data_IF_067998777690
#
_entry.id   IF_067998777690
#
_cell.length_a   1.000
_cell.length_b   1.000
_cell.length_c   1.000
_cell.angle_alpha   90.00
_cell.angle_beta   90.00
_cell.angle_gamma   90.00
#
_symmetry.space_group_name_H-M   'P 1'
#
loop_
_entity.id
_entity.type
_entity.pdbx_description
1 polymer ?
#
# COMPACT_ATOMS: atom_id res chain seq x y z
N UNK A 1 -16.77 1.32 2.05
CA UNK A 1 -15.06 1.47 1.23
C UNK A 1 -14.71 2.34 2.89
N UNK A 2 -13.62 1.76 3.04
CA UNK A 2 -13.06 1.87 4.41
C UNK A 2 -11.66 2.02 4.24
N UNK A 3 -11.31 3.27 4.78
CA UNK A 3 -9.60 3.13 4.96
C UNK A 3 -9.11 3.14 6.29
N UNK A 4 -7.89 1.94 6.54
CA UNK A 4 -7.77 1.53 7.56
C UNK A 4 -6.10 1.23 7.58
N UNK A 5 -5.70 0.93 9.06
CA UNK A 5 -3.79 0.19 8.82
C UNK A 5 -4.00 -1.07 8.01
N UNK A 6 -2.99 -1.00 7.47
CA UNK A 6 -2.51 -2.15 6.79
C UNK A 6 -2.25 -3.51 7.70
N UNK A 7 -2.74 -4.90 7.53
CA UNK A 7 -2.86 -5.81 8.42
C UNK A 7 -1.83 -7.02 7.77
N UNK A 8 -1.45 -7.86 8.50
CA UNK A 8 -0.29 -8.63 8.09
C UNK A 8 -1.10 -9.72 6.69
N UNK A 9 -2.67 -9.90 7.10
CA UNK A 9 -3.84 -10.44 5.89
C UNK A 9 -3.33 -9.71 4.30
N UNK A 10 -3.15 -8.34 4.67
CA UNK A 10 -3.02 -7.63 3.20
C UNK A 10 -1.79 -7.77 2.52
N UNK A 11 -0.87 -8.37 2.99
CA UNK A 11 0.57 -8.22 2.61
C UNK A 11 0.41 -8.68 0.74
N UNK A 12 -0.11 -9.86 0.45
CA UNK A 12 -0.11 -10.38 -0.70
C UNK A 12 -1.06 -9.51 -2.01
N UNK A 13 -2.18 -9.35 -1.24
CA UNK A 13 -2.95 -7.68 -1.90
C UNK A 13 -2.54 -6.99 -2.20
N UNK A 14 -1.48 -6.06 -1.50
CA UNK A 14 -0.86 -4.70 -1.52
C UNK A 14 0.10 -5.02 -2.95
N UNK A 15 0.97 -6.57 -2.23
CA UNK A 15 1.82 -6.83 -3.60
C UNK A 15 1.10 -6.64 -4.84
N UNK A 16 0.22 -7.28 -4.89
CA UNK A 16 -0.55 -7.66 -5.95
C UNK A 16 -1.06 -6.35 -6.80
N UNK A 17 -1.67 -5.25 -6.15
CA UNK A 17 -1.74 -3.89 -6.24
C UNK A 17 -0.81 -2.93 -7.02
N UNK A 18 0.46 -3.32 -6.08
CA UNK A 18 1.45 -3.43 -6.92
C UNK A 18 2.10 -3.09 -8.35
N UNK A 19 2.41 -4.50 -8.27
CA UNK A 19 2.58 -5.32 -9.37
C UNK A 19 1.40 -4.82 -10.66
N UNK A 20 0.14 -4.58 -10.14
CA UNK A 20 -1.06 -4.49 -11.36
C UNK A 20 -0.42 -2.79 -11.74
N UNK A 21 -0.34 -1.85 -10.68
CA UNK A 21 0.51 -0.50 -10.54
C UNK A 21 1.19 -0.57 -11.34
N UNK A 22 2.40 -1.57 -11.44
CA UNK A 22 4.10 -1.26 -12.30
C UNK A 22 4.83 -0.68 -11.20
N UNK A 23 4.54 -0.80 -10.13
CA UNK A 23 5.35 0.01 -8.94
C UNK A 23 6.35 -1.66 -9.02
N UNK A 24 6.29 -2.40 -9.21
CA UNK A 24 7.07 -3.82 -8.95
C UNK A 24 7.33 -4.12 -10.38
N UNK A 25 8.53 -4.77 -10.35
CA UNK A 25 8.72 -5.89 -11.92
C UNK A 25 9.22 -7.25 -10.74
N UNK A 26 8.72 -8.16 -11.36
CA UNK A 26 9.17 -9.56 -10.90
C UNK A 26 10.28 -9.97 -10.36
N UNK A 27 11.07 -9.13 -10.68
CA UNK A 27 12.85 -9.49 -9.97
C UNK A 27 12.59 -8.62 -8.53
N UNK A 28 11.89 -7.85 -8.33
CA UNK A 28 11.63 -7.33 -6.95
C UNK A 28 10.34 -7.49 -5.93
N UNK A 29 9.95 -8.67 -6.16
CA UNK A 29 8.77 -9.12 -5.41
C UNK A 29 9.33 -8.98 -4.39
N UNK A 30 11.00 -9.83 -3.98
CA UNK A 30 11.06 -10.08 -2.12
C UNK A 30 11.51 -9.09 -2.10
N UNK A 31 12.33 -8.17 -2.07
CA UNK A 31 12.42 -6.88 -1.70
C UNK A 31 11.17 -6.11 -1.42
N UNK A 32 10.27 -6.08 -1.95
CA UNK A 32 9.08 -5.42 -1.90
C UNK A 32 8.15 -5.80 -0.63
N UNK A 33 7.87 -7.24 -0.41
CA UNK A 33 7.83 -8.02 0.57
C UNK A 33 8.49 -7.56 2.00
N UNK A 34 9.75 -7.26 1.25
CA UNK A 34 10.16 -6.85 3.05
C UNK A 34 9.92 -5.54 3.36
N UNK A 35 9.93 -4.72 2.40
CA UNK A 35 9.83 -3.22 2.42
C UNK A 35 8.45 -3.11 3.51
N UNK A 36 6.94 -3.97 2.60
CA UNK A 36 5.76 -3.69 3.49
C UNK A 36 6.11 -4.45 5.25
N UNK A 37 7.08 -5.58 5.41
CA UNK A 37 6.90 -6.41 6.55
C UNK A 37 7.68 -4.87 7.58
N UNK A 38 8.57 -4.71 7.09
CA UNK A 38 9.58 -3.80 8.03
C UNK A 38 8.99 -2.17 8.41
N UNK A 39 8.39 -2.41 7.42
CA UNK A 39 7.20 -0.82 7.36
C UNK A 39 6.04 -0.78 8.52
N UNK A 40 5.27 -2.00 8.08
CA UNK A 40 4.00 -2.49 9.08
C UNK A 40 5.09 -2.59 10.62
N UNK A 41 6.10 -3.11 11.10
CA UNK A 41 7.05 -2.87 12.26
C UNK A 41 7.48 -1.80 12.39
N UNK A 42 8.22 -0.88 11.68
CA UNK A 42 8.33 0.26 12.35
C UNK A 42 7.23 1.38 12.55
N UNK A 43 6.16 1.84 11.34
CA UNK A 43 5.66 2.38 11.44
C UNK A 43 4.31 2.06 10.73
N UNK A 44 3.40 1.47 10.95
CA UNK A 44 2.12 0.48 10.69
C UNK A 44 1.23 1.71 10.33
N UNK A 45 1.39 2.80 11.39
CA UNK A 45 0.15 3.95 10.94
C UNK A 45 0.12 4.90 10.74
N UNK A 46 1.27 4.59 9.33
CA UNK A 46 1.61 5.56 8.02
C UNK A 46 1.26 4.86 7.18
N UNK A 47 1.16 3.35 6.77
CA UNK A 47 0.32 2.75 6.08
C UNK A 47 -0.82 2.24 5.88
N UNK A 48 -1.43 2.78 4.87
CA UNK A 48 -2.92 2.61 5.25
C UNK A 48 -3.39 2.01 3.68
N UNK A 49 -4.49 1.05 3.56
CA UNK A 49 -4.68 0.47 2.39
C UNK A 49 -6.33 0.90 2.47
N UNK A 50 -6.90 1.05 1.35
CA UNK A 50 -8.66 1.69 1.12
C UNK A 50 -9.00 -0.01 0.45
N UNK A 51 -10.06 -0.45 1.40
CA UNK A 51 -11.11 -1.47 1.11
C UNK A 51 -12.34 -1.37 1.11
N UNK A 52 -12.59 -1.75 -0.34
CA UNK A 52 -13.95 -1.73 -0.87
C UNK A 52 -14.43 -3.61 -0.68
N UNK A 53 -15.35 -3.80 -0.47
CA UNK A 53 -16.29 -5.42 -1.13
C UNK A 53 -15.65 -6.36 -0.30
N UNK A 54 -14.58 -6.15 0.71
CA UNK A 54 -13.31 -7.14 1.40
C UNK A 54 -12.01 -6.79 0.63
N UNK A 55 -11.88 -6.14 -0.30
CA UNK A 55 -10.92 -6.19 -1.32
C UNK A 55 -9.59 -5.06 -1.17
N UNK A 56 -8.62 -5.01 -1.00
CA UNK A 56 -7.72 -3.56 -1.22
C UNK A 56 -7.89 -3.54 -2.38
N UNK A 57 -8.24 -2.33 -2.20
CA UNK A 57 -8.43 -1.11 -3.75
C UNK A 57 -7.30 -0.04 -3.67
N UNK A 58 -6.48 0.54 -2.79
CA UNK A 58 -6.03 1.56 -2.78
C UNK A 58 -4.76 1.09 -2.02
N UNK A 59 -3.74 1.67 -1.70
CA UNK A 59 -2.54 1.55 -0.77
C UNK A 59 -2.31 2.81 -0.60
N UNK A 60 -1.77 3.51 0.48
CA UNK A 60 -0.69 4.78 0.19
C UNK A 60 0.29 4.38 1.61
N UNK A 61 1.32 4.63 1.98
CA UNK A 61 2.99 4.46 2.51
C UNK A 61 3.53 5.80 2.59
N UNK A 62 3.17 6.38 3.76
CA UNK A 62 3.61 7.43 4.71
C UNK A 62 4.90 7.20 5.12
N UNK A 63 6.16 8.17 5.19
CA UNK A 63 7.49 7.82 6.04
C UNK A 63 7.18 9.38 6.78
N UNK A 64 7.88 9.56 8.00
CA UNK A 64 7.97 10.58 8.60
C UNK A 64 9.68 10.67 9.11
N UNK A 65 10.21 11.58 9.34
CA UNK A 65 11.44 12.15 9.27
C UNK A 65 11.89 12.82 10.60
N UNK A 66 10.42 13.20 11.50
CA UNK A 66 10.65 14.27 12.49
C UNK A 66 10.50 15.76 11.84
N UNK A 67 10.03 15.95 10.68
CA UNK A 67 9.87 17.33 10.22
C UNK A 67 8.90 16.97 9.43
N UNK A 68 9.15 16.20 8.15
CA UNK A 68 8.38 16.32 7.27
C UNK A 68 7.69 14.85 7.04
N UNK A 69 6.36 14.88 6.41
CA UNK A 69 6.01 13.79 5.88
C UNK A 69 6.28 13.45 4.27
N UNK A 70 5.95 12.65 3.62
CA UNK A 70 6.46 11.85 2.23
C UNK A 70 5.58 10.82 1.97
N UNK A 71 4.97 10.65 1.25
CA UNK A 71 4.25 9.61 0.89
C UNK A 71 4.71 8.97 -0.22
N UNK A 72 4.74 7.41 -0.57
CA UNK A 72 5.45 6.74 -1.00
C UNK A 72 4.45 5.64 -1.64
N UNK A 73 4.62 5.12 -2.68
CA UNK A 73 3.89 3.52 -2.82
C UNK A 73 2.18 3.96 -3.12
N UNK A 74 1.59 4.94 -3.65
CA UNK A 74 0.44 5.38 -3.69
C UNK A 74 -0.41 4.76 -4.79
N UNK A 75 -1.09 3.62 -4.66
CA UNK A 75 -1.75 2.87 -5.83
C UNK A 75 -2.89 2.53 -5.84
N UNK A 76 -3.90 2.84 -6.93
CA UNK A 76 -5.25 2.74 -6.82
C UNK A 76 -5.51 1.27 -8.33
N UNK A 77 -6.62 0.54 -8.02
CA UNK A 77 -6.68 -0.57 -8.67
C UNK A 77 -7.37 0.28 -9.99
N UNK A 78 -6.92 -0.21 -10.97
CA UNK A 78 -7.20 -0.20 -12.37
C UNK A 78 -9.02 0.27 -12.56
N UNK A 79 -9.81 -0.40 -12.36
CA UNK A 79 -10.89 -0.40 -11.88
C UNK A 79 -11.33 -0.09 -11.15
N UNK A 80 -10.68 1.31 -9.90
CA UNK A 80 -11.30 1.74 -9.19
C UNK A 80 -10.70 3.53 -9.39
N UNK A 81 -9.98 3.70 -10.49
CA UNK A 81 -9.61 4.75 -10.64
C UNK A 81 -10.96 5.94 -10.81
N UNK A 82 -10.19 7.27 -10.60
CA UNK A 82 -11.42 8.28 -10.63
C UNK A 82 -12.58 8.64 -9.67
N UNK A 83 -12.78 8.12 -8.52
CA UNK A 83 -13.51 7.56 -8.26
C UNK A 83 -13.40 8.70 -6.59
N UNK A 84 -11.98 9.42 -6.22
CA UNK A 84 -11.88 9.84 -5.12
C UNK A 84 -10.56 9.05 -4.18
N UNK A 85 -10.33 8.02 -4.50
CA UNK A 85 -9.70 6.76 -3.98
C UNK A 85 -8.04 7.34 -3.83
N UNK A 86 -7.85 8.42 -4.71
CA UNK A 86 -5.95 8.63 -5.11
C UNK A 86 -5.92 10.04 -4.80
#
# INVERSE_FOLDING_TARGET
MFIRQIESGDVEAVLALWAEAGMTSHAQLGDSRQEITEKMTRDSDLFLVGEANKRIVATVMGTYDGHRGRIKRLAVKSDCRRSGLG
#
